data_IF_888631881900
#
_entry.id   IF_888631881900
#
_cell.length_a   1.000
_cell.length_b   1.000
_cell.length_c   1.000
_cell.angle_alpha   90.00
_cell.angle_beta   90.00
_cell.angle_gamma   90.00
#
_symmetry.space_group_name_H-M   'P 1'
#
loop_
_entity.id
_entity.type
_entity.pdbx_description
1 polymer ?
#
# COMPACT_ATOMS: atom_id res chain seq x y z
N UNK A 1 -19.68 -50.50 17.88
CA UNK A 1 -19.88 -48.94 17.78
C UNK A 1 -19.00 -47.90 18.41
N UNK A 2 -17.75 -48.87 19.01
CA UNK A 2 -16.11 -47.99 18.92
C UNK A 2 -15.57 -47.66 18.32
N UNK A 3 -15.74 -48.40 17.03
CA UNK A 3 -14.74 -47.55 15.81
C UNK A 3 -15.46 -46.65 14.74
N UNK A 4 -16.83 -46.61 14.76
CA UNK A 4 -17.31 -45.31 14.31
C UNK A 4 -17.23 -44.43 15.12
N UNK A 5 -17.32 -44.00 16.19
CA UNK A 5 -17.29 -43.17 16.96
C UNK A 5 -15.50 -42.72 16.63
N UNK A 6 -14.97 -43.26 16.45
CA UNK A 6 -13.34 -42.62 16.39
C UNK A 6 -13.21 -42.15 15.10
N UNK A 7 -13.81 -43.21 14.38
CA UNK A 7 -13.56 -42.51 12.54
C UNK A 7 -14.77 -40.99 12.61
N UNK A 8 -15.54 -40.76 13.08
CA UNK A 8 -16.26 -39.38 13.07
C UNK A 8 -15.70 -38.53 13.84
N UNK A 9 -15.11 -38.65 15.07
CA UNK A 9 -14.31 -37.61 15.55
C UNK A 9 -12.74 -37.66 14.80
N UNK A 10 -11.97 -38.39 13.98
CA UNK A 10 -11.21 -37.74 13.37
C UNK A 10 -11.15 -36.84 12.28
N UNK A 11 -12.23 -37.26 11.49
CA UNK A 11 -12.89 -36.58 10.66
C UNK A 11 -13.18 -35.14 11.01
N UNK A 12 -13.80 -35.07 12.05
CA UNK A 12 -14.27 -33.83 12.78
C UNK A 12 -13.00 -32.87 12.88
N UNK A 13 -12.07 -33.37 13.73
CA UNK A 13 -10.72 -32.84 13.63
C UNK A 13 -10.48 -32.41 12.97
N UNK A 14 -9.93 -33.39 11.49
CA UNK A 14 -9.50 -32.88 10.27
C UNK A 14 -10.17 -31.40 9.60
N UNK A 15 -10.78 -31.94 9.32
CA UNK A 15 -12.39 -30.44 9.12
C UNK A 15 -12.34 -29.10 9.89
N UNK A 16 -11.77 -29.26 11.24
CA UNK A 16 -11.65 -28.19 12.01
C UNK A 16 -10.37 -27.72 11.40
N UNK A 17 -9.25 -28.81 11.42
CA UNK A 17 -8.11 -27.89 11.43
C UNK A 17 -7.88 -27.02 9.93
N UNK A 18 -8.56 -27.79 9.00
CA UNK A 18 -8.28 -27.24 7.78
C UNK A 18 -8.98 -26.18 8.01
N UNK A 19 -10.39 -25.82 8.23
CA UNK A 19 -10.77 -24.51 8.38
C UNK A 19 -10.08 -23.57 8.82
N UNK A 20 -9.21 -23.70 10.16
CA UNK A 20 -8.34 -23.08 11.01
C UNK A 20 -7.34 -22.65 10.50
N UNK A 21 -6.58 -23.97 9.27
CA UNK A 21 -5.06 -22.97 8.89
C UNK A 21 -5.96 -22.43 7.53
N UNK A 22 -7.21 -22.62 6.95
CA UNK A 22 -7.60 -21.86 5.85
C UNK A 22 -7.81 -20.49 6.56
N UNK A 23 -8.30 -20.44 7.43
CA UNK A 23 -9.26 -18.78 8.69
C UNK A 23 -7.54 -18.06 8.27
N UNK A 24 -6.63 -18.68 8.98
CA UNK A 24 -5.39 -17.82 9.09
C UNK A 24 -4.50 -17.66 7.91
N UNK A 25 -4.78 -18.66 6.71
CA UNK A 25 -3.79 -18.15 5.16
C UNK A 25 -4.68 -16.79 4.73
N UNK A 26 -6.28 -16.71 4.75
CA UNK A 26 -7.18 -15.72 4.37
C UNK A 26 -6.89 -14.51 5.13
N UNK A 27 -6.41 -14.15 6.13
CA UNK A 27 -6.12 -13.17 7.09
C UNK A 27 -4.69 -12.69 6.92
N UNK A 28 -3.82 -13.38 5.83
CA UNK A 28 -2.39 -13.08 5.46
C UNK A 28 -1.97 -12.05 3.99
N UNK A 29 -3.03 -11.87 3.54
CA UNK A 29 -3.20 -11.18 1.90
C UNK A 29 -3.18 -10.01 2.83
N UNK A 30 -2.08 -8.98 2.33
CA UNK A 30 -1.66 -7.75 2.94
C UNK A 30 -2.63 -7.23 1.70
N UNK A 31 -3.70 -6.15 2.07
CA UNK A 31 -4.08 -5.74 0.86
C UNK A 31 -3.37 -4.87 -0.07
N UNK A 32 -3.15 -5.27 -1.64
CA UNK A 32 -2.77 -4.76 -2.35
C UNK A 32 -3.85 -3.31 -3.14
N UNK A 33 -2.93 -2.52 -3.06
CA UNK A 33 -3.44 -0.89 -3.38
C UNK A 33 -2.99 -0.33 -4.54
N UNK A 34 -3.58 0.74 -5.59
CA UNK A 34 -3.11 1.24 -6.29
C UNK A 34 -2.79 2.53 -6.08
N UNK A 35 -2.26 3.54 -6.04
CA UNK A 35 -2.40 5.12 -5.72
C UNK A 35 -2.02 5.67 -7.31
N UNK A 36 -2.31 6.70 -7.07
CA UNK A 36 -1.99 7.83 -8.54
C UNK A 36 -1.57 8.83 -8.46
N UNK A 37 -0.70 9.48 -8.20
CA UNK A 37 -0.02 10.64 -8.63
C UNK A 37 1.72 11.00 -8.97
N UNK A 38 1.67 12.61 -8.39
CA UNK A 38 3.57 12.62 -8.69
C UNK A 38 4.16 12.30 -7.61
N UNK A 39 5.16 11.12 -7.74
CA UNK A 39 6.18 11.10 -6.86
C UNK A 39 7.26 11.88 -6.44
N UNK A 40 7.43 12.20 -5.04
CA UNK A 40 8.22 13.63 -4.79
C UNK A 40 9.41 12.73 -3.32
N UNK A 41 10.34 13.37 -3.67
CA UNK A 41 11.05 13.22 -2.90
C UNK A 41 11.19 13.91 -1.93
N UNK A 42 11.50 13.52 0.37
CA UNK A 42 10.89 14.63 0.98
C UNK A 42 12.71 14.82 1.53
N UNK A 43 12.98 15.78 0.94
CA UNK A 43 14.65 16.38 1.31
C UNK A 43 14.16 16.74 2.74
N UNK A 44 13.38 16.78 3.77
CA UNK A 44 13.48 17.31 4.72
C UNK A 44 14.17 16.44 6.02
N UNK A 45 14.74 16.78 6.94
CA UNK A 45 15.55 15.85 7.89
C UNK A 45 14.26 16.22 8.98
N UNK A 46 13.88 14.64 9.23
CA UNK A 46 13.11 14.01 10.73
C UNK A 46 14.25 13.60 11.52
N UNK A 47 13.31 13.65 12.40
CA UNK A 47 14.27 12.52 13.79
C UNK A 47 13.98 11.30 13.53
N UNK A 48 12.88 10.86 12.78
CA UNK A 48 12.71 9.53 12.39
C UNK A 48 13.72 9.10 10.78
N UNK A 49 15.11 8.24 11.32
CA UNK A 49 15.96 8.13 9.72
C UNK A 49 15.05 7.27 8.86
N UNK A 50 14.16 6.50 9.18
CA UNK A 50 12.84 5.88 7.96
C UNK A 50 12.36 7.40 6.85
N UNK A 51 11.90 8.35 7.42
CA UNK A 51 11.39 9.67 6.88
C UNK A 51 12.35 10.72 6.42
N UNK A 52 13.72 10.44 6.25
CA UNK A 52 14.68 11.09 5.81
C UNK A 52 14.66 10.76 4.16
N UNK A 53 14.90 11.53 3.24
CA UNK A 53 14.59 11.37 2.35
C UNK A 53 13.47 10.06 0.99
N UNK A 54 12.30 10.01 1.97
CA UNK A 54 11.22 9.41 2.08
C UNK A 54 10.39 9.32 0.59
N UNK A 55 10.49 8.73 -0.28
CA UNK A 55 9.43 9.08 -1.12
C UNK A 55 8.12 8.54 -0.54
N UNK A 56 7.59 9.65 -1.11
CA UNK A 56 5.83 9.77 -1.36
C UNK A 56 5.40 9.98 -2.68
N UNK A 57 3.95 9.97 -3.01
CA UNK A 57 2.73 10.18 -3.70
C UNK A 57 2.20 11.38 -3.20
N UNK A 58 2.28 12.47 -3.83
CA UNK A 58 1.00 13.54 -3.66
C UNK A 58 -0.07 13.21 -4.69
N UNK A 59 -1.30 12.65 -3.51
CA UNK A 59 -2.39 12.00 -4.00
C UNK A 59 -3.29 12.61 -3.01
N UNK A 60 -4.67 13.86 -3.85
CA UNK A 60 -5.44 14.64 -2.98
C UNK A 60 -6.45 13.67 -2.91
N UNK A 61 -6.85 12.51 -3.10
CA UNK A 61 -7.57 11.90 -2.71
C UNK A 61 -6.81 10.69 -1.25
N UNK A 62 -5.71 11.04 -0.81
CA UNK A 62 -5.30 10.39 0.51
C UNK A 62 -5.66 10.99 1.50
N UNK A 63 -5.82 10.65 2.82
CA UNK A 63 -6.59 11.26 3.78
C UNK A 63 -5.38 12.17 4.61
N UNK A 64 -4.03 12.19 4.25
CA UNK A 64 -3.30 12.81 4.52
C UNK A 64 -2.39 13.68 3.19
N UNK A 65 -2.94 13.42 2.30
CA UNK A 65 -2.34 13.87 1.14
C UNK A 65 -1.18 13.61 0.19
N UNK A 66 -0.72 12.64 1.57
CA UNK A 66 0.64 11.57 1.22
C UNK A 66 0.55 9.93 1.31
N UNK A 67 0.84 9.61 0.35
CA UNK A 67 1.37 8.18 0.44
C UNK A 67 2.81 7.32 0.65
N UNK A 68 3.59 7.33 0.78
CA UNK A 68 4.60 6.73 1.41
C UNK A 68 5.30 5.43 0.27
N UNK A 69 6.45 5.52 -0.28
CA UNK A 69 6.80 4.40 -1.39
C UNK A 69 8.02 3.68 -0.75
N UNK A 70 7.70 2.33 -1.16
CA UNK A 70 9.08 1.99 -0.59
C UNK A 70 9.18 0.61 -1.77
N UNK A 71 10.12 1.28 -2.57
CA UNK A 71 10.96 0.58 -3.47
C UNK A 71 12.00 0.03 -3.08
N UNK A 72 11.62 -1.35 -3.96
CA UNK A 72 12.79 -2.71 -3.62
C UNK A 72 13.91 -2.47 -4.74
N UNK A 73 13.75 -1.39 -5.45
CA UNK A 73 14.64 -1.34 -6.42
C UNK A 73 15.12 0.36 -6.44
N UNK A 74 16.35 0.37 -6.41
CA UNK A 74 16.84 1.95 -6.57
C UNK A 74 16.63 2.30 -8.11
N UNK A 75 17.05 1.56 -9.29
CA UNK A 75 16.86 2.36 -10.28
C UNK A 75 15.04 2.74 -10.72
N UNK A 76 14.43 2.05 -10.28
CA UNK A 76 12.74 1.72 -10.72
C UNK A 76 12.60 3.78 -9.49
N UNK A 77 13.36 3.25 -8.48
CA UNK A 77 13.07 4.66 -7.44
C UNK A 77 13.08 5.70 -7.85
N UNK A 78 14.40 6.09 -8.86
CA UNK A 78 15.75 7.13 -9.22
C UNK A 78 14.54 7.58 -10.71
N UNK A 79 14.03 6.29 -11.41
CA UNK A 79 12.90 6.81 -12.67
C UNK A 79 11.72 7.05 -12.17
N UNK A 80 11.64 6.65 -10.74
CA UNK A 80 10.39 7.53 -10.86
C UNK A 80 9.30 8.94 -9.93
N UNK A 81 10.98 9.27 -9.53
CA UNK A 81 10.68 10.42 -8.99
C UNK A 81 10.72 11.84 -9.66
N UNK A 82 9.47 12.57 -9.73
CA UNK A 82 9.02 13.53 -10.51
C UNK A 82 8.25 13.18 -11.26
N UNK A 83 8.20 11.84 -11.64
CA UNK A 83 7.05 11.61 -12.64
C UNK A 83 5.98 11.67 -11.86
N UNK A 84 4.91 11.95 -12.60
CA UNK A 84 2.87 11.43 -12.63
C UNK A 84 3.10 10.01 -12.61
N UNK A 85 2.86 9.05 -11.90
CA UNK A 85 2.67 7.73 -11.76
C UNK A 85 1.38 6.53 -10.98
N UNK A 86 1.13 5.39 -11.72
CA UNK A 86 0.49 4.52 -11.42
C UNK A 86 1.23 3.65 -10.02
N UNK A 87 1.59 3.66 -9.05
CA UNK A 87 1.92 2.66 -8.13
C UNK A 87 1.15 1.45 -7.70
N UNK A 88 1.83 0.21 -8.06
CA UNK A 88 0.93 -1.05 -7.33
C UNK A 88 1.49 -1.55 -6.20
N UNK A 89 0.47 -2.19 -4.73
CA UNK A 89 2.06 -2.77 -4.26
C UNK A 89 0.78 -2.95 -2.88
N UNK A 90 1.18 -3.95 -1.74
CA UNK A 90 0.69 -4.14 -0.69
C UNK A 90 1.15 -2.99 0.29
N UNK A 91 -0.02 -2.71 0.99
CA UNK A 91 0.03 -1.44 2.52
C UNK A 91 0.65 -2.13 3.41
N UNK A 92 1.86 -1.64 3.87
CA UNK A 92 2.22 -1.70 5.14
C UNK A 92 2.03 -0.81 6.13
N UNK A 93 1.61 -1.38 7.61
CA UNK A 93 1.98 -0.36 8.69
C UNK A 93 3.31 -0.62 8.94
N UNK A 94 3.95 0.83 9.16
CA UNK A 94 5.12 0.97 9.92
C UNK A 94 5.10 1.70 11.36
N UNK A 95 5.68 1.30 12.39
CA UNK A 95 6.03 2.08 13.45
C UNK A 95 7.00 2.93 13.01
N UNK A 96 7.22 4.03 13.74
CA UNK A 96 8.09 4.90 14.08
C UNK A 96 9.03 4.90 15.13
N UNK A 97 9.97 5.49 15.67
CA UNK A 97 11.03 5.41 16.06
C UNK A 97 9.94 6.63 17.41
N UNK A 98 9.19 7.17 16.97
CA UNK A 98 8.73 8.27 17.98
C UNK A 98 7.31 7.33 18.19
N UNK A 99 6.98 6.29 17.85
CA UNK A 99 5.88 5.32 18.27
C UNK A 99 4.60 5.58 18.05
N UNK A 100 4.39 6.29 16.48
CA UNK A 100 3.28 6.50 15.31
C UNK A 100 3.29 5.57 14.41
N UNK A 101 2.70 5.40 14.08
CA UNK A 101 2.05 4.65 12.72
C UNK A 101 1.98 5.16 11.24
N UNK A 102 2.67 5.32 10.49
CA UNK A 102 2.89 5.58 8.95
C UNK A 102 2.18 4.26 8.47
N UNK A 103 1.64 5.01 7.50
CA UNK A 103 1.40 3.33 5.90
C UNK A 103 2.21 3.91 4.65
N UNK A 104 2.62 2.79 4.71
CA UNK A 104 3.84 2.53 3.55
C UNK A 104 3.06 1.72 2.24
N UNK A 105 3.18 2.26 0.86
CA UNK A 105 2.85 1.19 -0.26
C UNK A 105 4.45 1.02 -0.39
N UNK A 106 3.75 -0.87 -0.58
CA UNK A 106 5.70 -1.30 -0.88
C UNK A 106 5.71 -1.58 -2.48
N UNK A 107 5.88 -1.12 -3.50
CA UNK A 107 5.93 -0.60 -4.88
C UNK A 107 6.17 -2.55 -5.30
N UNK A 108 5.33 -2.97 -5.85
CA UNK A 108 5.48 -4.05 -6.50
C UNK A 108 5.87 -3.67 -8.31
N UNK A 109 4.80 -3.10 -8.92
CA UNK A 109 4.67 -2.24 -10.11
C UNK A 109 4.57 -0.47 -10.42
N UNK A 110 4.86 -0.29 -11.32
CA UNK A 110 4.44 0.86 -11.96
C UNK A 110 4.27 1.64 -13.19
N UNK A 111 3.57 2.30 -13.34
CA UNK A 111 2.90 2.33 -14.36
C UNK A 111 3.72 3.95 -15.01
N UNK A 112 4.05 4.41 -15.82
CA UNK A 112 4.05 5.63 -15.95
C UNK A 112 3.13 6.03 -16.85
N UNK A 113 2.29 7.17 -16.26
CA UNK A 113 1.27 8.39 -16.73
C UNK A 113 2.11 9.01 -17.56
N UNK A 114 0.81 9.70 -18.62
CA UNK A 114 1.34 10.73 -19.54
C UNK A 114 0.74 12.04 -19.24
N UNK A 115 1.68 13.00 -18.88
CA UNK A 115 2.14 14.23 -18.30
C UNK A 115 0.73 15.12 -18.23
N UNK A 116 -0.15 14.34 -19.36
CA UNK A 116 -1.73 15.35 -20.05
C UNK A 116 -2.64 15.73 -18.79
N UNK A 117 -2.23 17.18 -18.31
CA UNK A 117 -3.84 17.75 -18.38
C UNK A 117 -4.53 17.70 -16.63
N UNK A 118 -3.76 17.80 -15.54
CA UNK A 118 -4.43 17.89 -14.18
C UNK A 118 -4.80 19.45 -14.08
N UNK A 119 -5.04 19.88 -14.99
CA UNK A 119 -6.04 21.15 -15.05
C UNK A 119 -7.03 21.56 -15.96
N UNK A 120 -7.92 20.38 -15.86
CA UNK A 120 -9.31 20.50 -16.91
C UNK A 120 -9.98 20.53 -15.13
N UNK A 121 -9.91 20.58 -14.56
CA UNK A 121 -10.99 20.23 -13.33
C UNK A 121 -10.98 21.53 -11.73
N UNK A 122 -10.21 23.03 -12.76
CA UNK A 122 -10.02 24.03 -11.34
C UNK A 122 -10.50 25.39 -12.45
N UNK A 123 -10.86 24.89 -13.82
CA UNK A 123 -11.24 25.91 -14.63
C UNK A 123 -12.57 26.23 -15.12
N UNK A 124 -13.64 25.53 -14.32
CA UNK A 124 -15.02 25.73 -14.93
C UNK A 124 -15.97 26.45 -13.19
N UNK A 125 -15.08 26.74 -12.69
CA UNK A 125 -15.45 27.81 -11.34
C UNK A 125 -15.98 29.08 -11.34
N UNK A 126 -15.06 29.84 -12.45
CA UNK A 126 -15.20 31.34 -12.53
C UNK A 126 -16.01 31.83 -13.65
N UNK A 127 -16.87 30.85 -14.37
CA UNK A 127 -17.71 31.65 -15.49
C UNK A 127 -18.70 31.64 -15.34
N UNK A 128 -19.27 32.70 -14.66
CA UNK A 128 -20.91 32.70 -14.80
C UNK A 128 -21.59 33.58 -13.40
N UNK A 129 -22.63 33.89 -13.94
CA UNK A 129 -23.09 34.94 -14.66
C UNK A 129 -22.96 36.49 -14.02
#
# INVERSE_FOLDING_TARGET
>A
MKVRLLTTFTVGVLMGAIAIFGYINSQRHDPVMSCTGRVQLDTASHEDLRLNNAIYIDDLDAPHGRMYLRFKNDGKMNDAIGKHVRATGPLKSVQLDSGESITELWVNDIQYLPSTSYNRGLQSADDGP
#
